data_IF_728512127409
#
_entry.id   IF_728512127409
#
_cell.length_a   1.000
_cell.length_b   1.000
_cell.length_c   1.000
_cell.angle_alpha   90.00
_cell.angle_beta   90.00
_cell.angle_gamma   90.00
#
_symmetry.space_group_name_H-M   'P 1'
#
loop_
_entity.id
_entity.type
_entity.pdbx_description
1 polymer ?
#
# COMPACT_ATOMS: atom_id res chain seq x y z
N UNK A 1 -46.56 74.56 32.21
CA UNK A 1 -45.67 73.61 31.99
C UNK A 1 -47.13 73.38 30.93
N UNK A 2 -47.34 72.53 29.72
CA UNK A 2 -45.97 71.87 29.20
C UNK A 2 -47.20 70.48 27.88
N UNK A 3 -45.99 70.45 27.20
CA UNK A 3 -46.53 69.06 25.80
C UNK A 3 -46.62 70.06 24.54
N UNK A 4 -45.85 69.98 23.67
CA UNK A 4 -45.86 69.90 22.60
C UNK A 4 -45.90 68.32 21.87
N UNK A 5 -47.76 68.31 20.79
CA UNK A 5 -47.16 66.62 20.39
C UNK A 5 -46.06 66.51 19.38
N UNK A 6 -45.94 65.34 19.63
CA UNK A 6 -45.16 64.75 18.15
C UNK A 6 -45.48 64.13 17.79
N UNK A 7 -46.16 63.97 15.92
CA UNK A 7 -46.97 63.31 15.75
C UNK A 7 -45.99 62.18 14.81
N UNK A 8 -46.64 61.14 14.76
CA UNK A 8 -45.31 60.05 14.10
C UNK A 8 -45.22 59.61 12.42
N UNK A 9 -44.20 60.28 12.16
CA UNK A 9 -44.21 60.30 10.51
C UNK A 9 -42.98 58.62 10.45
N UNK A 10 -43.66 57.88 10.78
CA UNK A 10 -43.03 56.62 11.03
C UNK A 10 -43.28 55.43 10.06
N UNK A 11 -44.64 55.99 9.47
CA UNK A 11 -45.33 54.96 8.52
C UNK A 11 -45.34 55.35 7.29
N UNK A 12 -45.21 56.34 6.69
CA UNK A 12 -45.17 56.64 4.85
C UNK A 12 -43.35 56.37 4.62
N UNK A 13 -42.12 56.89 5.60
CA UNK A 13 -41.26 56.17 5.04
C UNK A 13 -40.92 54.47 5.29
N UNK A 14 -41.15 53.65 5.62
CA UNK A 14 -41.29 52.46 5.91
C UNK A 14 -42.00 51.83 5.06
N UNK A 15 -42.94 52.19 4.32
CA UNK A 15 -43.87 51.92 3.50
C UNK A 15 -43.20 52.11 2.23
N UNK A 16 -42.55 53.39 2.24
CA UNK A 16 -41.43 53.32 0.82
C UNK A 16 -40.16 53.08 0.47
N UNK A 17 -39.95 52.50 1.88
CA UNK A 17 -38.81 52.04 1.95
C UNK A 17 -39.26 50.46 1.26
N UNK A 18 -40.10 49.74 1.77
CA UNK A 18 -40.48 48.80 1.36
C UNK A 18 -41.14 48.31 -0.26
N UNK A 19 -41.44 49.63 -0.99
CA UNK A 19 -41.70 50.03 -2.20
C UNK A 19 -40.58 49.73 -3.20
N UNK A 20 -39.03 50.33 -2.61
CA UNK A 20 -37.95 50.24 -3.25
C UNK A 20 -37.34 48.77 -3.21
N UNK A 21 -37.51 47.95 -2.08
CA UNK A 21 -37.05 46.69 -1.88
C UNK A 21 -37.86 45.69 -2.89
N UNK A 22 -38.96 46.09 -3.12
CA UNK A 22 -40.14 45.34 -4.02
C UNK A 22 -39.72 45.34 -5.78
N UNK A 23 -39.03 46.70 -5.99
CA UNK A 23 -38.83 46.91 -7.31
C UNK A 23 -37.38 46.56 -7.69
N UNK A 24 -36.38 46.29 -6.42
CA UNK A 24 -35.15 46.05 -6.94
C UNK A 24 -35.30 44.54 -6.97
N UNK A 25 -36.07 43.86 -6.05
CA UNK A 25 -36.36 42.42 -6.19
C UNK A 25 -37.02 41.85 -7.54
N UNK A 26 -37.61 43.06 -8.15
CA UNK A 26 -39.00 42.45 -9.80
C UNK A 26 -37.67 42.87 -10.62
N UNK A 27 -36.61 44.16 -10.77
CA UNK A 27 -35.81 43.78 -11.48
C UNK A 27 -34.15 42.95 -11.79
N UNK A 28 -34.50 42.20 -10.42
CA UNK A 28 -33.58 41.11 -10.24
C UNK A 28 -34.36 39.77 -10.84
N UNK A 29 -35.37 39.87 -10.23
CA UNK A 29 -35.80 38.34 -11.38
C UNK A 29 -35.82 38.81 -12.51
N UNK A 30 -36.32 40.06 -13.28
CA UNK A 30 -36.07 40.03 -14.41
C UNK A 30 -34.97 40.09 -15.26
N UNK A 31 -33.90 40.70 -14.70
CA UNK A 31 -32.82 40.22 -15.38
C UNK A 31 -32.09 38.94 -14.84
N UNK A 32 -32.91 37.38 -14.20
CA UNK A 32 -32.53 36.36 -14.28
C UNK A 32 -32.89 35.58 -15.81
N UNK A 33 -34.35 35.94 -15.49
CA UNK A 33 -34.94 35.61 -16.51
C UNK A 33 -34.38 36.19 -18.53
N UNK A 34 -34.15 37.17 -18.46
CA UNK A 34 -33.28 37.71 -19.70
C UNK A 34 -32.01 36.47 -20.08
N UNK A 35 -31.40 36.55 -18.64
CA UNK A 35 -30.23 35.46 -18.85
C UNK A 35 -30.34 34.16 -19.34
N UNK A 36 -31.17 33.14 -18.08
CA UNK A 36 -31.55 31.99 -17.95
C UNK A 36 -32.42 31.15 -18.71
N UNK A 37 -33.74 31.77 -18.58
CA UNK A 37 -34.67 30.83 -19.25
C UNK A 37 -35.00 31.29 -20.84
N UNK A 38 -33.78 31.27 -21.66
CA UNK A 38 -33.57 31.37 -22.84
C UNK A 38 -34.94 31.36 -24.08
N UNK A 39 -35.72 32.66 -23.84
CA UNK A 39 -37.19 33.35 -24.18
C UNK A 39 -37.83 31.77 -23.40
N UNK A 40 -38.28 31.36 -22.95
CA UNK A 40 -39.31 30.35 -22.26
C UNK A 40 -39.55 31.03 -20.86
N UNK A 41 -40.62 30.77 -20.35
CA UNK A 41 -41.56 30.86 -19.09
C UNK A 41 -40.94 30.29 -17.73
N UNK A 42 -41.08 30.72 -17.02
CA UNK A 42 -41.03 30.29 -15.32
C UNK A 42 -41.64 29.27 -15.21
N UNK A 43 -40.97 27.66 -15.09
CA UNK A 43 -41.78 26.75 -14.91
C UNK A 43 -40.73 26.36 -13.67
N UNK A 44 -41.70 25.91 -12.28
CA UNK A 44 -40.71 25.62 -11.45
C UNK A 44 -40.36 23.83 -11.39
N UNK A 45 -41.83 23.23 -11.54
CA UNK A 45 -41.09 22.28 -11.69
C UNK A 45 -40.31 21.62 -12.92
N UNK A 46 -40.56 22.30 -14.12
CA UNK A 46 -39.88 21.92 -15.20
C UNK A 46 -38.15 22.19 -14.98
N UNK A 47 -37.82 23.44 -14.06
CA UNK A 47 -36.54 23.50 -13.71
C UNK A 47 -35.83 23.10 -12.74
N UNK A 48 -36.99 22.32 -11.20
CA UNK A 48 -36.33 21.31 -11.01
C UNK A 48 -35.97 20.18 -11.64
N UNK A 49 -36.57 19.46 -12.63
CA UNK A 49 -36.50 18.44 -12.82
C UNK A 49 -35.11 18.12 -13.82
N UNK A 50 -35.10 19.33 -14.60
CA UNK A 50 -33.61 20.14 -15.49
C UNK A 50 -32.34 20.06 -14.81
N UNK A 51 -33.05 20.38 -13.32
CA UNK A 51 -31.35 20.69 -12.07
C UNK A 51 -31.39 19.23 -12.16
N UNK A 52 -32.20 18.42 -11.41
CA UNK A 52 -31.60 17.01 -10.61
C UNK A 52 -31.21 16.23 -12.21
N UNK A 53 -31.80 16.38 -13.27
CA UNK A 53 -30.93 15.59 -14.27
C UNK A 53 -29.69 16.20 -15.14
N UNK A 54 -29.45 17.14 -14.51
CA UNK A 54 -27.69 17.89 -14.76
C UNK A 54 -27.04 17.51 -13.36
N UNK A 55 -27.45 17.51 -12.42
CA UNK A 55 -26.97 17.36 -11.35
C UNK A 55 -26.40 15.61 -11.08
N UNK A 56 -27.34 14.67 -11.61
CA UNK A 56 -27.13 13.06 -12.00
C UNK A 56 -26.25 12.89 -13.37
N UNK A 57 -26.08 13.88 -14.59
CA UNK A 57 -25.30 13.90 -15.10
C UNK A 57 -23.70 14.41 -14.47
N UNK A 58 -24.02 15.52 -14.00
CA UNK A 58 -22.29 15.54 -13.89
C UNK A 58 -21.59 14.70 -12.68
N UNK A 59 -22.62 14.08 -11.80
CA UNK A 59 -22.27 13.23 -10.93
C UNK A 59 -21.74 12.04 -11.60
N UNK A 60 -22.34 11.42 -12.81
CA UNK A 60 -22.51 9.86 -13.37
C UNK A 60 -21.03 10.58 -14.39
N UNK A 61 -20.72 11.59 -14.65
CA UNK A 61 -19.26 12.24 -15.72
C UNK A 61 -17.98 12.07 -14.51
N UNK A 62 -18.40 12.44 -13.59
CA UNK A 62 -17.40 12.65 -12.31
C UNK A 62 -16.87 11.18 -11.96
N UNK A 63 -17.87 10.27 -11.76
CA UNK A 63 -17.64 8.79 -11.73
C UNK A 63 -17.16 8.25 -12.67
N UNK A 64 -17.44 8.68 -13.89
CA UNK A 64 -16.88 8.01 -15.56
C UNK A 64 -15.08 8.24 -15.28
N UNK A 65 -15.16 9.44 -15.04
CA UNK A 65 -14.00 10.06 -15.47
C UNK A 65 -13.09 9.86 -14.02
N UNK A 66 -13.76 9.64 -13.06
CA UNK A 66 -12.18 8.45 -11.95
C UNK A 66 -12.29 7.29 -12.35
N UNK A 67 -12.89 6.41 -12.80
CA UNK A 67 -12.54 5.25 -13.20
C UNK A 67 -11.60 5.36 -14.34
N UNK A 68 -11.82 6.10 -15.27
CA UNK A 68 -10.78 6.02 -16.44
C UNK A 68 -9.65 6.69 -15.79
N UNK A 69 -9.40 7.34 -14.99
CA UNK A 69 -8.31 7.78 -13.78
C UNK A 69 -7.64 6.53 -13.32
N UNK A 70 -8.17 5.69 -12.94
CA UNK A 70 -8.15 4.40 -11.86
C UNK A 70 -7.06 3.50 -13.13
N UNK A 71 -7.73 3.18 -14.54
CA UNK A 71 -6.98 2.65 -15.30
C UNK A 71 -5.81 3.49 -15.64
N UNK A 72 -5.98 4.75 -16.00
CA UNK A 72 -4.23 5.62 -16.83
C UNK A 72 -3.65 5.27 -15.36
N UNK A 73 -4.17 5.61 -13.93
CA UNK A 73 -2.49 5.21 -13.12
C UNK A 73 -2.31 3.63 -12.48
N UNK A 74 -3.08 2.67 -13.24
CA UNK A 74 -2.66 1.01 -12.99
C UNK A 74 -1.51 0.99 -14.30
N UNK A 75 -1.90 1.32 -15.62
CA UNK A 75 -0.98 1.39 -16.68
C UNK A 75 -0.05 2.04 -16.61
N UNK A 76 0.53 3.42 -15.85
CA UNK A 76 0.85 4.65 -15.86
C UNK A 76 2.49 4.03 -15.49
N UNK A 77 3.06 2.76 -14.61
CA UNK A 77 3.77 3.26 -13.46
C UNK A 77 4.28 4.39 -12.85
N UNK A 78 5.57 3.69 -11.98
CA UNK A 78 5.27 4.52 -10.63
C UNK A 78 5.95 6.00 -11.12
N UNK A 79 5.46 7.21 -10.90
CA UNK A 79 6.01 8.64 -10.52
C UNK A 79 5.00 9.09 -11.77
N UNK A 80 4.56 8.57 -12.79
CA UNK A 80 3.91 9.17 -14.02
C UNK A 80 2.51 9.53 -13.80
N UNK A 81 2.01 9.20 -13.06
CA UNK A 81 0.63 9.71 -12.36
C UNK A 81 0.43 11.19 -12.71
N UNK A 82 1.25 11.76 -12.27
CA UNK A 82 1.17 13.61 -12.00
C UNK A 82 1.01 13.75 -13.66
N UNK A 83 2.06 13.57 -14.26
CA UNK A 83 1.87 13.63 -16.12
C UNK A 83 0.85 13.79 -16.67
N UNK A 84 0.23 12.41 -15.82
CA UNK A 84 -1.49 11.81 -16.71
C UNK A 84 -2.09 13.11 -16.27
N UNK A 85 -1.83 13.23 -15.22
CA UNK A 85 -3.13 14.65 -14.75
C UNK A 85 -2.89 15.66 -15.24
N UNK A 86 -1.67 16.33 -15.30
CA UNK A 86 -1.47 17.81 -16.15
C UNK A 86 -2.15 17.68 -17.55
N UNK A 87 -1.71 16.42 -18.35
CA UNK A 87 -2.47 16.24 -19.35
C UNK A 87 -3.92 15.82 -19.87
N UNK A 88 -4.78 15.58 -18.83
CA UNK A 88 -6.03 15.68 -18.75
C UNK A 88 -6.26 17.10 -17.95
N UNK A 89 -5.91 17.82 -17.64
CA UNK A 89 -5.74 19.22 -17.13
C UNK A 89 -6.12 19.31 -16.04
N UNK A 90 -6.48 17.98 -14.94
CA UNK A 90 -6.77 18.24 -13.89
C UNK A 90 -5.60 17.77 -12.29
N UNK A 91 -6.03 19.19 -11.62
CA UNK A 91 -5.15 19.01 -10.25
C UNK A 91 -5.20 17.17 -9.97
N UNK A 92 -3.76 16.48 -9.48
CA UNK A 92 -3.34 15.81 -8.96
C UNK A 92 -4.39 15.17 -7.44
N UNK A 93 -4.56 16.06 -6.72
CA UNK A 93 -5.27 16.47 -5.57
C UNK A 93 -7.00 15.77 -5.99
N UNK A 94 -7.39 16.40 -6.88
CA UNK A 94 -9.16 16.46 -7.63
C UNK A 94 -9.12 15.00 -8.49
N UNK A 95 -8.24 14.97 -9.20
CA UNK A 95 -7.78 13.49 -9.84
C UNK A 95 -7.74 12.10 -8.71
N UNK A 96 -7.07 12.43 -7.35
CA UNK A 96 -7.18 11.36 -6.38
C UNK A 96 -8.45 11.22 -6.21
N UNK A 97 -9.49 12.47 -5.57
CA UNK A 97 -10.98 12.65 -5.16
C UNK A 97 -11.44 11.81 -6.53
N UNK A 98 -11.42 12.39 -7.49
CA UNK A 98 -12.56 11.45 -8.40
C UNK A 98 -12.19 9.60 -8.41
N UNK A 99 -10.92 9.49 -8.18
CA UNK A 99 -11.05 8.36 -7.98
C UNK A 99 -11.33 7.44 -7.06
N UNK A 100 -11.56 8.07 -6.00
CA UNK A 100 -12.32 7.70 -4.81
C UNK A 100 -13.56 7.78 -5.05
N UNK A 101 -14.35 8.57 -5.84
CA UNK A 101 -15.59 8.98 -5.84
C UNK A 101 -15.85 7.29 -6.65
N UNK A 102 -15.14 7.25 -8.03
CA UNK A 102 -15.30 6.02 -8.68
C UNK A 102 -15.16 4.94 -8.08
N UNK A 103 -14.74 4.53 -7.12
CA UNK A 103 -14.86 3.30 -6.01
C UNK A 103 -15.67 3.14 -5.13
N UNK A 104 -15.91 4.42 -5.15
CA UNK A 104 -17.86 4.19 -3.97
C UNK A 104 -18.35 4.19 -4.91
N UNK A 105 -18.76 5.21 -6.01
CA UNK A 105 -19.88 5.11 -7.04
C UNK A 105 -20.16 4.00 -8.04
N UNK A 106 -18.93 3.73 -8.64
CA UNK A 106 -19.01 2.00 -9.08
C UNK A 106 -19.17 0.94 -8.71
N UNK A 107 -19.29 0.80 -7.04
CA UNK A 107 -19.02 -0.59 -6.67
C UNK A 107 -20.31 -0.37 -5.52
N UNK A 108 -20.97 0.61 -4.90
CA UNK A 108 -22.16 1.02 -4.32
C UNK A 108 -23.08 1.22 -4.37
N UNK A 109 -24.17 0.56 -4.49
CA UNK A 109 -25.51 0.57 -5.47
C UNK A 109 -26.78 1.51 -5.07
N UNK A 110 -26.53 1.09 -3.37
CA UNK A 110 -27.44 2.04 -2.58
C UNK A 110 -26.84 3.49 -2.19
N UNK A 111 -25.91 3.70 -1.43
CA UNK A 111 -25.30 5.14 -1.30
C UNK A 111 -25.16 5.51 -2.79
N UNK A 112 -25.38 5.53 -3.48
CA UNK A 112 -25.45 5.97 -5.31
C UNK A 112 -26.59 6.71 -5.31
N UNK A 113 -27.82 6.82 -4.57
CA UNK A 113 -29.19 7.07 -4.41
C UNK A 113 -28.53 8.81 -3.34
N UNK A 114 -27.75 8.75 -3.15
CA UNK A 114 -27.49 9.87 -2.31
C UNK A 114 -27.54 11.12 -2.52
N UNK A 115 -27.61 12.66 -2.63
CA UNK A 115 -27.11 13.65 -2.82
C UNK A 115 -25.38 13.91 -2.47
N UNK A 116 -25.08 14.30 -4.03
CA UNK A 116 -23.18 14.26 -3.98
C UNK A 116 -22.81 15.60 -2.58
N UNK A 117 -23.50 16.11 -2.24
CA UNK A 117 -22.89 16.68 -0.94
C UNK A 117 -22.99 15.79 -0.01
N UNK A 118 -23.50 15.23 0.06
CA UNK A 118 -23.91 13.51 1.79
C UNK A 118 -22.80 13.38 1.40
N UNK A 119 -22.54 12.33 -0.23
CA UNK A 119 -21.57 11.17 -0.49
C UNK A 119 -19.81 12.27 -0.37
N UNK A 120 -19.34 13.65 -0.54
CA UNK A 120 -18.46 13.93 0.11
C UNK A 120 -17.96 14.33 1.42
N UNK A 121 -19.52 13.88 2.46
CA UNK A 121 -19.20 14.14 3.81
C UNK A 121 -18.55 12.27 3.77
N UNK A 122 -18.60 11.39 3.32
CA UNK A 122 -18.34 10.43 4.01
C UNK A 122 -17.16 10.12 3.31
N UNK A 123 -16.31 10.95 2.51
CA UNK A 123 -14.85 10.82 2.01
C UNK A 123 -13.58 10.31 3.29
N UNK A 124 -14.14 10.65 4.59
CA UNK A 124 -13.45 9.73 5.58
C UNK A 124 -13.60 8.70 5.73
N UNK A 125 -14.37 7.57 5.40
CA UNK A 125 -15.08 6.94 5.57
C UNK A 125 -13.78 5.37 4.66
N UNK A 126 -13.26 4.45 4.81
CA UNK A 126 -13.01 3.33 5.12
C UNK A 126 -13.65 2.63 3.65
N UNK A 127 -13.10 1.91 2.57
CA UNK A 127 -14.07 0.94 1.69
C UNK A 127 -14.80 0.34 2.36
N UNK A 128 -14.44 -0.65 3.75
CA UNK A 128 -14.99 -1.47 4.20
C UNK A 128 -16.51 -0.46 4.66
N UNK A 129 -16.35 0.30 5.34
CA UNK A 129 -17.21 0.96 6.03
C UNK A 129 -18.34 1.41 5.03
N UNK A 130 -17.76 1.44 3.87
CA UNK A 130 -18.91 2.28 2.94
C UNK A 130 -19.58 1.02 2.70
N UNK A 131 -18.88 -0.17 2.53
CA UNK A 131 -19.77 -1.39 1.94
C UNK A 131 -20.53 -1.81 2.72
N UNK A 132 -20.32 -1.93 4.17
CA UNK A 132 -21.06 -2.32 5.56
C UNK A 132 -22.64 -1.11 5.18
N UNK A 133 -22.05 0.03 5.05
CA UNK A 133 -23.40 0.80 5.41
C UNK A 133 -24.04 0.40 3.75
N UNK A 134 -23.56 0.23 2.51
CA UNK A 134 -24.27 0.21 1.22
C UNK A 134 -24.84 -1.23 1.50
N UNK A 135 -24.42 -2.15 2.32
CA UNK A 135 -25.43 -3.45 2.29
C UNK A 135 -26.54 -3.20 3.17
N UNK A 136 -26.72 -2.11 4.04
CA UNK A 136 -27.43 -1.56 5.43
C UNK A 136 -27.29 -2.06 6.51
N UNK A 137 -26.23 -2.08 6.75
CA UNK A 137 -25.44 -2.64 8.33
C UNK A 137 -24.74 -1.13 8.73
N UNK A 138 -24.94 -1.04 10.10
CA UNK A 138 -24.89 -0.60 11.18
C UNK A 138 -23.20 -0.22 11.22
N UNK A 139 -22.92 1.13 11.25
CA UNK A 139 -21.31 1.51 11.97
C UNK A 139 -21.26 2.53 12.94
N UNK A 140 -21.00 2.36 13.72
CA UNK A 140 -21.18 3.26 15.40
C UNK A 140 -22.15 4.05 15.23
N UNK A 141 -23.26 3.76 14.98
CA UNK A 141 -24.43 4.56 14.98
C UNK A 141 -25.14 4.87 13.74
N UNK A 142 -24.19 5.00 12.63
CA UNK A 142 -24.82 5.44 11.52
C UNK A 142 -25.51 4.60 10.16
N UNK A 143 -26.68 4.35 9.56
CA UNK A 143 -26.94 3.68 8.82
C UNK A 143 -27.44 4.75 7.80
N UNK A 144 -27.31 3.41 6.97
CA UNK A 144 -28.00 4.26 5.24
C UNK A 144 -29.06 5.19 5.65
N UNK A 145 -29.81 4.99 6.38
CA UNK A 145 -31.35 5.21 6.34
C UNK A 145 -30.84 6.71 7.37
N UNK A 146 -30.52 6.17 8.16
CA UNK A 146 -29.55 7.64 8.89
C UNK A 146 -29.30 8.64 7.76
N UNK A 147 -28.15 8.64 7.34
CA UNK A 147 -27.47 9.18 6.60
C UNK A 147 -28.30 10.04 5.18
N UNK A 148 -29.80 9.33 5.38
CA UNK A 148 -30.46 9.69 4.27
C UNK A 148 -31.20 10.93 4.42
N UNK A 149 -32.14 10.45 5.78
CA UNK A 149 -32.59 11.75 6.65
C UNK A 149 -31.86 12.60 7.18
N UNK A 150 -30.31 12.43 7.59
CA UNK A 150 -29.57 14.03 7.95
C UNK A 150 -29.55 15.10 7.39
N UNK A 151 -28.72 15.87 7.67
CA UNK A 151 -28.25 17.23 7.03
C UNK A 151 -26.90 17.05 6.21
N UNK A 152 -25.98 17.47 5.15
CA UNK A 152 -24.70 17.52 5.16
C UNK A 152 -24.11 17.95 6.35
N UNK A 153 -24.24 18.61 6.82
CA UNK A 153 -23.56 18.86 8.26
C UNK A 153 -23.36 17.85 9.02
N UNK A 154 -24.48 17.60 9.47
CA UNK A 154 -24.66 16.48 10.50
C UNK A 154 -23.86 14.81 10.13
N UNK A 155 -23.82 14.67 8.78
CA UNK A 155 -23.20 13.31 8.09
C UNK A 155 -21.66 14.32 8.48
N UNK A 156 -21.04 14.90 7.72
CA UNK A 156 -20.00 15.19 8.18
C UNK A 156 -19.12 15.21 9.73
N UNK A 157 -19.97 15.84 10.59
CA UNK A 157 -19.83 15.65 11.95
C UNK A 157 -19.43 14.99 12.88
N UNK A 158 -20.58 13.62 12.54
CA UNK A 158 -20.98 11.76 12.62
C UNK A 158 -19.64 11.40 11.88
N UNK A 159 -19.50 11.55 10.87
CA UNK A 159 -17.86 10.94 10.37
C UNK A 159 -16.72 11.14 10.72
N UNK A 160 -16.78 12.82 11.21
CA UNK A 160 -15.65 12.79 12.12
C UNK A 160 -15.85 12.62 13.83
N UNK A 161 -17.10 12.48 14.04
CA UNK A 161 -16.62 11.25 15.49
C UNK A 161 -16.10 10.04 14.99
N UNK A 162 -16.73 9.20 14.09
CA UNK A 162 -16.15 7.70 14.06
C UNK A 162 -14.58 7.92 13.64
N UNK A 163 -14.29 8.53 13.42
CA UNK A 163 -12.78 9.07 13.07
C UNK A 163 -12.20 9.07 13.98
N UNK A 164 -12.60 9.89 14.84
CA UNK A 164 -11.96 10.43 16.68
C UNK A 164 -11.94 9.29 17.38
N UNK A 165 -13.59 8.34 17.48
CA UNK A 165 -14.09 7.58 18.25
C UNK A 165 -12.31 6.10 17.45
N UNK A 166 -11.99 5.56 16.56
CA UNK A 166 -11.57 4.86 15.98
C UNK A 166 -10.30 5.16 16.00
N UNK A 167 -9.27 6.42 16.04
CA UNK A 167 -8.12 6.60 16.81
C UNK A 167 -7.94 6.66 17.68
N UNK A 168 -9.29 6.71 19.03
CA UNK A 168 -8.86 6.84 20.20
C UNK A 168 -8.91 5.00 20.28
N UNK A 169 -9.54 4.00 19.70
CA UNK A 169 -9.60 2.88 20.11
C UNK A 169 -7.86 2.23 19.59
N UNK A 170 -7.64 2.94 18.42
CA UNK A 170 -6.34 2.51 17.84
C UNK A 170 -5.21 2.91 18.47
N UNK A 171 -4.92 4.13 19.37
CA UNK A 171 -3.72 4.45 20.54
C UNK A 171 -4.50 3.40 21.44
N UNK A 172 -5.68 3.13 22.58
CA UNK A 172 -5.58 2.23 23.34
C UNK A 172 -5.17 1.05 22.94
N UNK A 173 -5.66 0.52 21.44
CA UNK A 173 -5.15 -0.98 21.36
C UNK A 173 -3.40 -0.91 21.13
N UNK A 174 -3.42 0.05 20.91
CA UNK A 174 -1.69 0.06 20.56
C UNK A 174 -0.63 0.06 22.09
N UNK A 175 -1.49 1.06 22.84
CA UNK A 175 -1.07 0.87 24.36
C UNK A 175 -0.69 -0.13 25.31
N UNK A 176 -2.22 -1.33 24.78
CA UNK A 176 -2.51 -2.65 25.39
C UNK A 176 -1.35 -3.71 24.74
N UNK A 177 -1.08 -3.45 23.44
CA UNK A 177 -0.05 -3.65 22.71
C UNK A 177 1.39 -4.29 23.36
N UNK A 178 1.68 -2.98 23.54
CA UNK A 178 2.94 -2.20 24.20
C UNK A 178 3.15 -2.89 25.39
N UNK A 179 1.98 -2.60 26.32
CA UNK A 179 2.25 -3.72 28.24
C UNK A 179 1.86 -4.74 27.79
N UNK A 180 1.45 -5.03 26.30
CA UNK A 180 1.60 -7.03 27.14
C UNK A 180 2.76 -7.02 26.13
N UNK A 181 4.14 -6.51 25.17
CA UNK A 181 4.68 -6.62 24.95
C UNK A 181 5.78 -6.62 25.98
N UNK A 182 5.88 -5.91 27.28
CA UNK A 182 6.52 -5.70 28.34
C UNK A 182 6.58 -6.78 29.25
N UNK A 183 5.03 -7.31 28.95
CA UNK A 183 4.85 -8.51 29.98
C UNK A 183 5.26 -9.70 29.52
N UNK A 184 5.55 -10.11 28.55
CA UNK A 184 6.24 -10.78 27.72
C UNK A 184 7.54 -11.12 27.79
N UNK A 185 8.04 -9.68 27.40
CA UNK A 185 9.42 -9.92 27.61
C UNK A 185 9.89 -10.24 28.98
N UNK A 186 9.37 -9.59 30.20
CA UNK A 186 9.82 -9.95 31.28
C UNK A 186 9.56 -11.65 31.37
N UNK A 187 8.72 -12.07 31.05
CA UNK A 187 8.54 -13.60 31.27
C UNK A 187 9.36 -14.26 30.49
N UNK A 188 9.55 -14.13 29.22
CA UNK A 188 10.86 -14.59 28.29
C UNK A 188 11.78 -14.58 29.54
N UNK A 189 12.40 -14.00 29.55
CA UNK A 189 13.66 -13.46 30.99
C UNK A 189 13.70 -14.25 31.85
N UNK A 190 12.95 -14.69 32.50
CA UNK A 190 12.55 -15.47 33.69
C UNK A 190 12.21 -16.92 33.02
N UNK A 191 11.51 -17.34 32.00
CA UNK A 191 11.95 -18.46 31.65
C UNK A 191 13.30 -18.64 31.31
N UNK A 192 14.01 -17.63 30.11
CA UNK A 192 15.40 -18.12 30.29
C UNK A 192 16.12 -18.44 31.29
N UNK A 193 16.23 -17.70 32.46
CA UNK A 193 16.83 -17.29 33.61
C UNK A 193 16.50 -18.60 34.50
N UNK A 194 15.14 -19.56 34.28
CA UNK A 194 14.60 -20.58 35.46
C UNK A 194 15.10 -21.78 34.29
N UNK A 195 14.78 -21.82 33.12
CA UNK A 195 15.85 -22.61 32.44
C UNK A 195 16.82 -22.93 31.88
N UNK A 196 17.88 -21.73 32.67
CA UNK A 196 19.34 -21.80 32.98
C UNK A 196 19.61 -22.55 34.58
N UNK A 197 18.87 -22.35 35.49
CA UNK A 197 19.10 -23.06 36.46
C UNK A 197 18.24 -24.40 36.41
N UNK A 198 17.16 -24.40 36.16
CA UNK A 198 17.32 -26.11 35.18
C UNK A 198 18.25 -26.88 34.73
N UNK A 199 18.84 -26.26 33.49
CA UNK A 199 19.35 -27.06 32.61
C UNK A 199 21.16 -27.02 33.14
N UNK A 200 21.28 -25.93 34.19
CA UNK A 200 22.70 -26.23 34.74
C UNK A 200 24.11 -25.93 33.63
N UNK A 201 23.40 -25.66 32.25
CA UNK A 201 24.41 -25.19 31.01
C UNK A 201 24.06 -23.57 30.93
N UNK A 202 24.80 -22.90 30.35
CA UNK A 202 25.00 -21.57 29.67
C UNK A 202 24.27 -21.48 28.33
N UNK A 203 23.88 -20.88 28.28
CA UNK A 203 23.20 -20.10 26.90
C UNK A 203 23.46 -20.65 25.67
N UNK A 204 23.67 -20.81 24.55
CA UNK A 204 24.34 -21.18 23.13
C UNK A 204 24.61 -19.72 22.79
N UNK A 205 26.13 -19.43 22.54
CA UNK A 205 26.29 -18.88 22.42
C UNK A 205 26.23 -18.08 21.11
N UNK A 206 26.96 -16.76 20.62
CA UNK A 206 26.09 -16.29 19.19
C UNK A 206 27.28 -16.89 18.25
N UNK A 207 28.57 -17.58 18.59
CA UNK A 207 29.15 -18.40 17.56
C UNK A 207 28.53 -19.93 17.73
N UNK A 208 27.91 -20.71 18.71
CA UNK A 208 27.30 -21.91 17.92
C UNK A 208 26.09 -21.69 17.22
N UNK A 209 25.52 -20.66 17.28
CA UNK A 209 24.53 -20.05 16.25
C UNK A 209 24.79 -20.17 14.91
N UNK A 210 26.34 -19.43 14.86
CA UNK A 210 27.04 -19.24 13.10
C UNK A 210 27.48 -20.58 13.19
N UNK A 211 27.99 -21.51 14.12
CA UNK A 211 28.40 -22.62 13.51
C UNK A 211 27.69 -23.57 13.05
N UNK A 212 26.63 -23.51 13.74
CA UNK A 212 25.00 -24.52 13.12
C UNK A 212 24.36 -24.22 12.18
N UNK A 213 24.82 -22.58 11.38
CA UNK A 213 24.12 -22.00 9.57
C UNK A 213 25.72 -22.14 9.45
N UNK A 214 26.65 -22.61 9.60
CA UNK A 214 27.77 -23.13 8.72
C UNK A 214 27.62 -24.36 8.41
N UNK A 215 27.40 -25.55 9.84
CA UNK A 215 27.56 -26.43 9.20
C UNK A 215 25.89 -27.03 8.24
N UNK A 216 24.86 -26.67 8.01
CA UNK A 216 23.85 -26.28 6.97
C UNK A 216 24.17 -26.33 5.97
N UNK A 217 25.21 -25.16 5.76
CA UNK A 217 26.24 -25.22 4.49
C UNK A 217 27.06 -26.22 3.80
N UNK A 218 27.67 -26.59 5.05
CA UNK A 218 28.93 -27.73 4.77
C UNK A 218 28.53 -28.80 4.18
N UNK A 219 27.08 -29.27 4.58
CA UNK A 219 26.51 -30.50 3.77
C UNK A 219 25.95 -30.13 2.65
N UNK A 220 25.32 -29.49 1.67
CA UNK A 220 25.26 -29.31 0.23
C UNK A 220 26.47 -29.49 -0.40
N UNK A 221 27.51 -28.27 -0.03
CA UNK A 221 28.63 -28.63 -0.50
C UNK A 221 29.84 -29.86 -0.80
N UNK A 222 29.54 -30.82 0.31
CA UNK A 222 30.20 -31.59 0.80
C UNK A 222 29.44 -33.02 -0.41
N UNK A 223 28.01 -32.82 -0.44
CA UNK A 223 27.22 -33.91 -1.14
C UNK A 223 27.59 -33.55 -2.60
N UNK A 224 27.92 -32.38 -3.34
CA UNK A 224 28.39 -31.97 -4.33
C UNK A 224 29.44 -32.66 -4.90
N UNK A 225 30.52 -32.07 -4.16
CA UNK A 225 32.25 -32.70 -4.43
C UNK A 225 32.02 -34.58 -4.54
N UNK A 226 31.62 -35.28 -3.00
CA UNK A 226 31.02 -36.12 -3.21
C UNK A 226 30.82 -36.84 -4.62
N UNK A 227 29.42 -36.41 -5.17
CA UNK A 227 28.82 -36.65 -6.34
C UNK A 227 29.81 -36.68 -7.67
N UNK A 228 30.52 -35.65 -7.67
CA UNK A 228 31.87 -35.66 -8.88
C UNK A 228 32.67 -36.38 -8.54
N UNK A 229 33.25 -36.85 -7.90
CA UNK A 229 34.40 -37.80 -7.59
C UNK A 229 33.27 -39.09 -8.11
N UNK A 230 32.62 -39.40 -7.53
CA UNK A 230 31.77 -40.92 -7.82
C UNK A 230 31.38 -40.55 -9.37
N UNK A 231 31.07 -39.81 -9.99
CA UNK A 231 30.96 -39.58 -11.78
C UNK A 231 32.29 -39.60 -12.36
N UNK A 232 33.11 -39.19 -11.15
CA UNK A 232 34.87 -39.55 -12.51
C UNK A 232 35.25 -40.95 -12.38
N UNK A 233 34.97 -41.60 -10.98
CA UNK A 233 35.02 -42.90 -10.79
C UNK A 233 35.04 -43.67 -12.03
N UNK A 234 33.40 -43.53 -12.09
CA UNK A 234 32.32 -44.36 -13.21
C UNK A 234 33.41 -44.02 -14.50
N UNK A 235 33.55 -42.68 -14.80
CA UNK A 235 34.15 -42.38 -15.97
C UNK A 235 35.61 -43.13 -15.79
N UNK A 236 36.43 -42.87 -14.96
CA UNK A 236 37.39 -43.56 -15.08
C UNK A 236 37.20 -45.80 -15.53
N UNK A 237 36.74 -45.95 -14.83
CA UNK A 237 35.82 -47.21 -15.02
C UNK A 237 35.71 -47.07 -16.53
N UNK A 238 34.77 -46.93 -17.16
CA UNK A 238 34.96 -47.13 -18.54
C UNK A 238 35.79 -47.10 -19.41
N UNK A 239 36.86 -45.86 -19.24
CA UNK A 239 38.41 -46.06 -19.75
C UNK A 239 38.67 -47.14 -19.69
N UNK A 240 38.86 -47.85 -18.46
CA UNK A 240 39.64 -49.01 -18.20
C UNK A 240 39.34 -49.72 -18.73
N UNK A 241 37.69 -50.13 -19.08
CA UNK A 241 37.18 -51.44 -20.17
C UNK A 241 37.15 -51.50 -21.71
N UNK A 242 37.52 -50.02 -21.82
CA UNK A 242 37.38 -49.49 -23.47
C UNK A 242 38.86 -49.74 -23.65
N UNK A 243 39.96 -49.91 -22.85
CA UNK A 243 41.02 -50.44 -22.99
C UNK A 243 41.43 -51.71 -23.18
N UNK A 244 40.15 -52.57 -22.80
CA UNK A 244 40.02 -53.99 -22.64
C UNK A 244 39.30 -54.65 -23.74
N UNK A 245 39.21 -53.71 -24.43
CA UNK A 245 38.30 -54.57 -25.56
C UNK A 245 39.04 -55.25 -26.64
N UNK A 246 39.42 -56.42 -27.11
CA UNK A 246 39.67 -57.23 -28.47
C UNK A 246 39.45 -56.30 -29.55
N UNK A 247 41.02 -56.77 -30.01
CA UNK A 247 41.66 -56.22 -31.18
C UNK A 247 41.62 -54.51 -31.96
N UNK A 248 41.57 -54.01 -30.48
CA UNK A 248 41.58 -52.09 -30.47
C UNK A 248 43.30 -52.23 -30.54
N UNK A 249 43.68 -50.92 -31.52
CA UNK A 249 45.09 -50.73 -32.00
C UNK A 249 45.63 -49.51 -31.18
N UNK A 250 46.75 -49.72 -30.22
CA UNK A 250 47.30 -48.28 -30.49
C UNK A 250 46.96 -47.13 -30.75
N UNK A 251 46.85 -46.98 -32.34
CA UNK A 251 46.06 -46.05 -33.34
C UNK A 251 45.12 -44.85 -32.66
N UNK A 252 44.18 -46.26 -32.29
CA UNK A 252 43.10 -45.86 -32.33
C UNK A 252 42.54 -45.21 -30.46
N UNK A 253 43.14 -46.08 -29.89
CA UNK A 253 43.10 -45.20 -28.42
C UNK A 253 44.06 -44.22 -28.07
N UNK A 254 44.91 -43.61 -28.87
CA UNK A 254 45.89 -42.53 -29.20
C UNK A 254 44.49 -41.28 -29.92
N UNK A 255 43.83 -41.82 -30.91
CA UNK A 255 43.11 -40.89 -31.72
C UNK A 255 42.02 -40.63 -30.29
N UNK A 256 40.81 -41.39 -29.47
CA UNK A 256 40.12 -41.67 -28.50
C UNK A 256 40.71 -40.52 -27.21
N UNK A 257 41.98 -41.05 -26.72
CA UNK A 257 42.62 -39.58 -26.08
C UNK A 257 42.66 -38.43 -25.88
N UNK A 258 42.79 -38.18 -27.51
CA UNK A 258 42.91 -36.87 -27.99
C UNK A 258 41.69 -36.10 -28.33
N UNK A 259 40.72 -36.55 -28.35
CA UNK A 259 39.30 -36.48 -28.81
C UNK A 259 38.67 -35.98 -27.38
N UNK A 260 39.68 -36.06 -26.18
CA UNK A 260 39.13 -35.36 -24.99
C UNK A 260 40.00 -34.59 -24.22
N UNK A 261 40.92 -33.97 -24.86
CA UNK A 261 41.98 -33.27 -24.65
C UNK A 261 40.84 -31.93 -24.34
N UNK A 262 40.40 -31.29 -24.79
CA UNK A 262 39.50 -30.26 -25.08
C UNK A 262 38.55 -30.40 -23.56
N UNK A 263 37.86 -31.72 -22.97
CA UNK A 263 36.79 -31.67 -21.72
C UNK A 263 37.77 -31.74 -20.84
N UNK A 264 39.10 -32.65 -20.81
CA UNK A 264 39.77 -32.61 -19.90
C UNK A 264 40.39 -31.39 -19.25
N UNK A 265 40.65 -30.46 -20.15
CA UNK A 265 41.04 -29.10 -20.41
C UNK A 265 40.23 -27.98 -19.15
N UNK A 266 39.10 -28.67 -20.17
CA UNK A 266 37.96 -27.96 -19.23
C UNK A 266 37.69 -28.71 -17.85
N UNK A 267 37.57 -29.45 -17.35
CA UNK A 267 37.33 -30.06 -16.33
C UNK A 267 38.76 -29.45 -15.24
N UNK A 268 39.95 -29.76 -15.41
CA UNK A 268 41.23 -28.97 -14.41
C UNK A 268 40.42 -27.77 -14.29
N UNK A 269 40.19 -26.58 -15.14
CA UNK A 269 39.95 -25.34 -14.89
C UNK A 269 38.38 -25.50 -14.17
N UNK A 270 37.93 -25.79 -13.97
CA UNK A 270 36.87 -26.38 -12.96
C UNK A 270 37.16 -26.64 -11.26
N UNK A 271 38.16 -27.73 -11.39
CA UNK A 271 39.12 -28.12 -10.29
C UNK A 271 39.66 -27.06 -9.53
N UNK A 272 40.18 -26.20 -10.68
CA UNK A 272 41.02 -25.28 -9.91
C UNK A 272 40.40 -24.18 -9.42
N UNK A 273 39.51 -23.85 -10.17
CA UNK A 273 38.47 -22.74 -9.78
C UNK A 273 37.44 -22.83 -8.44
N UNK A 274 37.69 -24.26 -8.19
CA UNK A 274 36.80 -24.93 -6.89
C UNK A 274 37.89 -24.66 -5.62
N UNK A 275 38.99 -25.59 -6.07
CA UNK A 275 40.24 -24.74 -4.88
C UNK A 275 40.38 -23.37 -5.03
N UNK A 276 40.78 -22.77 -5.85
CA UNK A 276 40.94 -20.67 -5.83
C UNK A 276 39.60 -21.06 -4.48
N UNK A 277 38.37 -20.86 -5.15
CA UNK A 277 37.11 -20.52 -4.02
C UNK A 277 37.35 -21.44 -2.77
N UNK A 278 37.64 -22.33 -2.65
CA UNK A 278 38.07 -22.98 -1.18
C UNK A 278 38.92 -21.88 -0.22
N UNK A 279 40.02 -22.15 -0.91
CA UNK A 279 41.28 -21.54 -0.22
C UNK A 279 41.26 -19.89 0.08
N UNK A 280 39.94 -19.42 -0.88
CA UNK A 280 39.31 -18.05 -0.45
C UNK A 280 38.41 -18.11 0.23
N UNK A 281 37.83 -18.83 0.98
CA UNK A 281 37.15 -18.95 1.96
C UNK A 281 38.23 -19.58 3.07
N UNK A 282 39.20 -19.62 2.79
CA UNK A 282 40.40 -19.84 4.44
C UNK A 282 40.92 -18.71 4.90
N UNK A 283 40.53 -18.08 5.71
CA UNK A 283 41.71 -16.53 5.84
C UNK A 283 42.89 -17.43 6.51
N UNK A 284 43.98 -17.34 5.47
CA UNK A 284 45.25 -17.52 6.15
C UNK A 284 45.92 -16.63 6.95
N UNK A 285 45.56 -16.77 8.41
CA UNK A 285 46.57 -15.76 9.20
C UNK A 285 48.13 -15.99 9.31
N UNK A 286 49.22 -15.45 8.27
CA UNK A 286 50.11 -15.32 8.25
C UNK A 286 50.06 -14.63 9.53
N UNK A 287 51.02 -15.73 10.73
CA UNK A 287 51.42 -15.53 11.77
C UNK A 287 52.64 -14.13 11.49
N UNK A 288 52.49 -13.08 11.98
CA UNK A 288 53.27 -11.84 12.57
C UNK A 288 54.12 -12.75 13.40
N UNK A 289 55.44 -12.42 13.60
CA UNK A 289 56.22 -12.65 14.63
C UNK A 289 56.34 -11.81 15.24
N UNK A 290 55.63 -12.50 16.78
CA UNK A 290 55.62 -11.83 17.86
C UNK A 290 57.45 -11.29 18.18
N UNK A 291 57.72 -10.30 17.71
CA UNK A 291 58.73 -9.64 18.09
C UNK A 291 58.81 -8.66 19.44
N UNK A 292 59.06 -8.65 20.02
CA UNK A 292 59.92 -7.60 21.33
C UNK A 292 58.96 -7.38 22.92
N UNK A 293 59.23 -7.83 24.09
CA UNK A 293 59.28 -7.24 24.93
C UNK A 293 58.78 -6.11 25.75
N UNK A 294 58.41 -6.50 27.14
CA UNK A 294 59.43 -6.76 28.19
C UNK A 294 58.63 -7.07 29.34
N UNK A 295 59.41 -8.01 30.43
CA UNK A 295 58.77 -8.15 31.42
C UNK A 295 58.63 -6.88 32.81
N UNK A 296 57.84 -7.07 33.50
CA UNK A 296 58.10 -5.95 34.95
C UNK A 296 56.79 -6.43 36.01
N UNK A 297 58.73 -7.06 36.91
CA UNK A 297 58.09 -7.22 38.15
C UNK A 297 57.33 -6.12 39.03
#
# INVERSE_FOLDING_TARGET
MGRKPLEKDYDATVMDGALVLHKEEELTIQKADELYLAGQEYDELRLIKETQSLLKLAKDSVVGAGEKLILLKAHGGHGNFGFICQKVGIEQRTANRYMKLARIFGKFDKLSNLPASKLNALELLSSDQLEKIDNGDEISGITLEGIAAMTESEVREEVKRIQAEMTAQQEDHQKKVEALEKVVRQKEGKISDMEMELAGRQPPTKEDIAQAKLDEKRKPLFTAIMSGIEDLSVAIDRVEDICRTDDVQLDQLTRLARSFDSEMSLLKEKLDTLDEALNAACPIKEDVPCTSNTPNK
#
